data_IF_408184541594
#
_entry.id   IF_408184541594
#
_cell.length_a   1.000
_cell.length_b   1.000
_cell.length_c   1.000
_cell.angle_alpha   90.00
_cell.angle_beta   90.00
_cell.angle_gamma   90.00
#
_symmetry.space_group_name_H-M   'P 1'
#
loop_
_entity.id
_entity.type
_entity.pdbx_description
1 polymer ?
#
# COMPACT_ATOMS: atom_id res chain seq x y z
N UNK A 1 -48.97 -0.49 -22.68
CA UNK A 1 -47.45 -0.78 -22.88
C UNK A 1 -46.47 -0.45 -21.94
N UNK A 2 -46.27 -1.55 -21.50
CA UNK A 2 -45.24 -2.04 -20.54
C UNK A 2 -43.73 -1.50 -21.49
N UNK A 3 -42.76 -0.57 -20.44
CA UNK A 3 -41.64 -0.43 -20.32
C UNK A 3 -41.21 -1.86 -20.05
N UNK A 4 -40.69 -3.03 -20.84
CA UNK A 4 -39.42 -4.04 -20.07
C UNK A 4 -38.96 -3.02 -19.92
N UNK A 5 -38.29 -2.52 -18.82
CA UNK A 5 -36.93 -2.20 -17.89
C UNK A 5 -35.68 -3.64 -18.20
N UNK A 6 -35.12 -3.26 -19.53
CA UNK A 6 -34.26 -4.01 -19.67
C UNK A 6 -32.81 -3.36 -18.94
N UNK A 7 -33.05 -4.14 -17.42
CA UNK A 7 -31.96 -4.97 -16.39
C UNK A 7 -30.67 -5.44 -17.58
N UNK A 8 -29.48 -4.87 -17.70
CA UNK A 8 -28.68 -5.61 -18.25
C UNK A 8 -28.07 -6.10 -16.81
N UNK A 9 -28.57 -7.74 -16.90
CA UNK A 9 -28.18 -8.44 -15.98
C UNK A 9 -26.17 -8.06 -15.47
N UNK A 10 -25.81 -7.42 -14.58
CA UNK A 10 -24.89 -7.35 -13.78
C UNK A 10 -24.38 -9.21 -13.04
N UNK A 11 -24.71 -10.05 -13.63
CA UNK A 11 -23.83 -11.02 -13.78
C UNK A 11 -22.67 -11.44 -14.48
N UNK A 12 -21.66 -11.54 -13.89
CA UNK A 12 -20.08 -11.58 -14.70
C UNK A 12 -20.00 -12.40 -15.87
N UNK A 13 -20.67 -12.74 -16.87
CA UNK A 13 -20.93 -13.66 -18.24
C UNK A 13 -19.43 -13.16 -18.66
N UNK A 14 -18.67 -14.71 -18.41
CA UNK A 14 -17.29 -15.05 -19.50
C UNK A 14 -17.41 -14.22 -20.40
N UNK A 15 -16.02 -12.97 -20.89
CA UNK A 15 -16.47 -12.63 -21.90
C UNK A 15 -15.04 -13.11 -22.80
N UNK A 16 -14.83 -13.92 -24.05
CA UNK A 16 -14.14 -14.54 -24.91
C UNK A 16 -12.83 -13.38 -25.37
N UNK A 17 -11.61 -12.98 -24.61
CA UNK A 17 -10.34 -12.28 -25.54
C UNK A 17 -9.18 -13.31 -26.57
N UNK A 18 -9.40 -12.63 -27.40
CA UNK A 18 -8.23 -12.69 -28.12
C UNK A 18 -7.09 -11.51 -28.66
N UNK A 19 -5.71 -11.66 -28.42
CA UNK A 19 -4.74 -10.65 -28.98
C UNK A 19 -3.92 -11.48 -30.00
N UNK A 20 -4.30 -11.07 -30.99
CA UNK A 20 -3.72 -10.69 -32.39
C UNK A 20 -2.73 -10.15 -32.31
N UNK A 21 -1.32 -10.68 -33.10
CA UNK A 21 0.60 -10.04 -33.59
C UNK A 21 0.72 -10.20 -32.28
N UNK A 22 0.80 -11.27 -31.63
CA UNK A 22 2.01 -11.02 -30.24
C UNK A 22 3.13 -11.72 -30.46
N UNK A 23 4.02 -10.93 -30.49
CA UNK A 23 6.00 -10.73 -30.50
C UNK A 23 6.40 -12.34 -30.19
N UNK A 24 6.98 -13.35 -30.61
CA UNK A 24 7.01 -14.65 -30.52
C UNK A 24 8.11 -14.55 -28.76
N UNK A 25 8.87 -13.18 -28.97
CA UNK A 25 9.65 -13.36 -27.52
C UNK A 25 8.81 -12.83 -26.19
N UNK A 26 7.87 -12.63 -26.14
CA UNK A 26 6.46 -12.05 -25.22
C UNK A 26 5.62 -13.34 -25.08
N UNK A 27 5.51 -14.08 -26.09
CA UNK A 27 4.57 -15.31 -25.61
C UNK A 27 5.24 -15.96 -24.96
N UNK A 28 7.22 -16.65 -25.53
CA UNK A 28 7.85 -17.20 -24.73
C UNK A 28 8.28 -17.02 -23.20
N UNK A 29 8.24 -15.46 -23.01
CA UNK A 29 8.17 -14.71 -21.68
C UNK A 29 7.04 -14.95 -20.65
N UNK A 30 5.93 -15.14 -22.05
CA UNK A 30 4.86 -15.38 -20.85
C UNK A 30 4.31 -17.20 -20.32
N UNK A 31 5.13 -17.91 -21.32
CA UNK A 31 5.08 -19.34 -21.42
C UNK A 31 5.55 -19.73 -20.31
N UNK A 32 6.87 -19.17 -19.89
CA UNK A 32 7.94 -19.40 -18.93
C UNK A 32 7.56 -19.26 -17.56
N UNK A 33 6.86 -17.51 -17.68
CA UNK A 33 6.06 -17.02 -16.35
C UNK A 33 5.20 -18.09 -16.04
N UNK A 34 3.92 -18.54 -16.89
CA UNK A 34 3.10 -19.65 -16.27
C UNK A 34 3.75 -20.62 -15.86
N UNK A 35 4.76 -21.45 -16.10
CA UNK A 35 5.36 -22.03 -15.67
C UNK A 35 5.82 -22.30 -14.31
N UNK A 36 6.68 -20.98 -14.34
CA UNK A 36 7.65 -20.58 -12.74
C UNK A 36 6.65 -20.75 -12.23
N UNK A 37 5.00 -20.14 -12.46
CA UNK A 37 4.18 -20.30 -11.33
C UNK A 37 3.37 -21.02 -11.38
N UNK A 38 3.24 -22.50 -12.10
CA UNK A 38 2.76 -23.52 -12.04
C UNK A 38 0.86 -23.29 -12.20
N UNK A 39 1.15 -22.26 -13.08
CA UNK A 39 -0.57 -22.15 -13.85
C UNK A 39 -0.61 -22.38 -15.32
N UNK A 40 -1.90 -22.37 -16.08
CA UNK A 40 -1.53 -22.70 -17.12
C UNK A 40 -1.57 -20.69 -18.02
N UNK A 41 -1.66 -20.90 -18.86
CA UNK A 41 -1.04 -19.58 -19.87
C UNK A 41 -2.19 -18.79 -19.57
N UNK A 42 -3.62 -19.13 -19.21
CA UNK A 42 -4.81 -18.99 -19.83
C UNK A 42 -5.32 -18.13 -18.35
N UNK A 43 -4.71 -18.54 -17.16
CA UNK A 43 -4.94 -18.40 -15.85
C UNK A 43 -3.74 -16.87 -15.29
N UNK A 44 -2.63 -16.97 -15.94
CA UNK A 44 -1.47 -16.10 -16.06
C UNK A 44 -2.01 -14.90 -16.70
N UNK A 45 -2.26 -15.13 -17.71
CA UNK A 45 -3.02 -13.93 -18.32
C UNK A 45 -4.45 -12.63 -17.56
N UNK A 46 -5.05 -13.68 -17.27
CA UNK A 46 -6.40 -13.27 -16.24
C UNK A 46 -5.36 -12.69 -14.62
N UNK A 47 -4.26 -12.71 -14.14
CA UNK A 47 -4.07 -12.73 -13.12
C UNK A 47 -3.33 -11.58 -13.43
N UNK A 48 -2.50 -11.00 -14.79
CA UNK A 48 -1.97 -10.07 -15.22
C UNK A 48 -3.23 -8.83 -15.52
N UNK A 49 -4.05 -9.35 -16.12
CA UNK A 49 -5.07 -8.29 -16.44
C UNK A 49 -5.91 -7.76 -15.67
N UNK A 50 -6.11 -8.80 -14.32
CA UNK A 50 -6.75 -8.46 -12.74
C UNK A 50 -6.09 -7.57 -12.18
N UNK A 51 -4.51 -7.68 -12.18
CA UNK A 51 -3.46 -6.81 -11.48
C UNK A 51 -3.53 -5.36 -12.03
N UNK A 52 -3.29 -5.54 -13.27
CA UNK A 52 -3.36 -4.19 -14.57
C UNK A 52 -4.50 -2.89 -14.32
N UNK A 53 -5.95 -3.86 -14.24
CA UNK A 53 -7.26 -3.17 -13.93
C UNK A 53 -7.59 -2.69 -12.35
N UNK A 54 -6.54 -3.44 -11.14
CA UNK A 54 -6.67 -2.97 -10.27
C UNK A 54 -5.50 -1.82 -9.77
N UNK A 55 -4.67 -1.40 -10.63
CA UNK A 55 -3.93 0.02 -10.90
C UNK A 55 -4.36 0.91 -10.98
N UNK A 56 -5.36 1.12 -11.74
CA UNK A 56 -6.38 2.11 -12.05
C UNK A 56 -6.83 3.22 -10.27
N UNK A 57 -6.40 2.41 -9.56
CA UNK A 57 -7.12 2.61 -7.75
C UNK A 57 -5.78 2.93 -7.44
N UNK A 58 -4.72 2.91 -7.72
CA UNK A 58 -3.29 3.08 -7.30
C UNK A 58 -3.08 4.49 -7.42
N UNK A 59 -3.20 5.67 -6.09
CA UNK A 59 -3.23 6.71 -5.99
C UNK A 59 -1.50 6.37 -6.22
N UNK A 60 -0.69 7.09 -6.85
CA UNK A 60 0.90 7.24 -6.45
C UNK A 60 1.10 7.32 -5.69
N UNK A 61 1.68 5.66 -4.99
CA UNK A 61 2.31 5.70 -3.63
C UNK A 61 4.01 6.15 -3.93
N UNK A 62 3.23 7.54 -3.30
CA UNK A 62 4.71 8.43 -2.74
C UNK A 62 5.27 7.80 -1.77
N UNK A 63 6.24 7.34 -1.95
CA UNK A 63 7.44 6.71 -1.25
C UNK A 63 7.57 7.15 0.34
N UNK A 64 6.83 7.07 1.32
CA UNK A 64 7.10 7.89 2.85
C UNK A 64 8.62 8.27 2.62
N UNK A 65 8.61 9.17 2.93
CA UNK A 65 10.20 10.02 2.72
C UNK A 65 11.16 8.79 3.79
N UNK A 66 11.83 8.00 3.69
CA UNK A 66 12.47 7.00 4.94
C UNK A 66 12.67 7.82 6.01
N UNK A 67 11.98 7.86 7.08
CA UNK A 67 11.80 8.69 8.50
C UNK A 67 13.77 8.79 8.92
N UNK A 68 14.30 9.96 8.77
CA UNK A 68 15.79 10.37 8.71
C UNK A 68 15.91 10.41 10.35
N UNK A 69 15.97 8.89 10.75
CA UNK A 69 16.44 8.86 12.43
C UNK A 69 17.68 8.21 11.60
N UNK A 70 18.85 8.58 12.39
CA UNK A 70 20.04 8.47 12.08
C UNK A 70 20.36 7.14 12.76
N UNK A 71 20.77 6.14 11.83
CA UNK A 71 20.99 4.68 11.67
C UNK A 71 21.98 4.91 12.98
N UNK A 72 22.69 5.90 13.59
CA UNK A 72 23.65 5.70 14.46
C UNK A 72 23.13 6.19 16.07
N UNK A 73 21.70 6.24 16.29
CA UNK A 73 20.84 7.18 17.57
C UNK A 73 20.60 5.36 18.63
N UNK A 74 21.81 5.04 18.92
CA UNK A 74 21.82 3.57 19.86
C UNK A 74 22.22 2.41 19.59
N UNK A 75 23.57 2.76 19.42
CA UNK A 75 24.74 1.58 19.43
C UNK A 75 24.74 0.53 20.77
N UNK A 76 23.38 0.21 21.35
CA UNK A 76 22.94 -0.32 22.21
C UNK A 76 23.50 -1.91 22.29
N UNK A 77 24.39 -2.51 23.09
CA UNK A 77 24.67 -3.87 23.16
C UNK A 77 23.72 -4.48 22.39
N UNK A 78 23.03 -5.78 21.74
CA UNK A 78 22.33 -6.48 21.39
C UNK A 78 21.66 -7.28 22.37
N UNK A 79 22.55 -7.45 23.40
CA UNK A 79 21.98 -8.43 24.69
C UNK A 79 20.84 -7.22 25.39
N UNK A 80 21.30 -6.13 25.96
CA UNK A 80 20.36 -5.16 26.39
C UNK A 80 19.11 -4.73 25.46
N UNK A 81 18.91 -4.88 24.26
CA UNK A 81 17.58 -4.59 23.45
C UNK A 81 16.89 -6.06 23.66
N UNK A 82 17.52 -7.17 23.66
CA UNK A 82 16.56 -8.31 24.00
C UNK A 82 16.26 -8.58 24.87
N UNK A 83 16.85 -7.68 26.05
CA UNK A 83 16.44 -7.84 27.45
C UNK A 83 15.24 -6.69 27.43
N UNK A 84 15.00 -5.79 26.98
CA UNK A 84 14.23 -4.72 27.25
C UNK A 84 12.78 -5.24 26.23
N UNK A 85 13.26 -6.02 24.93
CA UNK A 85 11.87 -6.13 23.89
C UNK A 85 10.95 -7.53 24.57
N UNK A 86 11.50 -7.94 26.04
CA UNK A 86 10.78 -9.07 26.68
C UNK A 86 9.88 -8.64 27.66
N UNK A 87 9.65 -7.16 27.69
CA UNK A 87 8.58 -6.66 28.89
C UNK A 87 7.45 -5.89 27.97
N UNK A 88 6.30 -6.95 27.77
CA UNK A 88 5.12 -6.30 27.65
C UNK A 88 4.60 -5.38 28.37
N UNK A 89 4.66 -3.76 28.26
CA UNK A 89 4.31 -3.18 28.67
C UNK A 89 2.72 -2.96 28.73
N UNK A 90 1.96 -2.79 29.61
CA UNK A 90 0.81 -2.74 29.31
C UNK A 90 0.17 -1.36 28.86
N UNK A 91 -0.65 -1.39 27.90
CA UNK A 91 -1.20 0.03 27.91
C UNK A 91 -1.06 1.16 28.16
N UNK A 92 -1.35 1.47 29.71
CA UNK A 92 -1.60 2.27 30.89
C UNK A 92 -0.29 2.63 30.80
N UNK A 93 0.75 1.22 31.26
CA UNK A 93 2.07 1.90 31.18
C UNK A 93 2.89 2.47 30.57
N UNK A 94 2.34 1.93 29.02
CA UNK A 94 3.32 2.50 28.08
C UNK A 94 2.66 3.96 27.65
N UNK A 95 0.72 4.37 28.04
CA UNK A 95 0.56 5.76 28.54
C UNK A 95 1.40 6.71 29.17
N UNK A 96 1.35 6.30 30.31
CA UNK A 96 1.87 6.86 31.37
C UNK A 96 3.59 7.57 31.26
N UNK A 97 4.03 5.97 30.45
CA UNK A 97 5.56 6.88 30.06
C UNK A 97 5.87 7.71 28.73
N UNK A 98 4.64 7.55 28.00
CA UNK A 98 4.87 8.32 26.72
C UNK A 98 4.62 9.98 27.39
N UNK A 99 3.98 9.96 28.51
CA UNK A 99 3.44 11.27 28.72
C UNK A 99 4.99 12.28 29.67
N UNK A 100 5.90 11.35 29.68
CA UNK A 100 6.73 12.06 30.71
C UNK A 100 8.21 12.00 29.68
N UNK A 101 8.00 11.51 28.32
CA UNK A 101 8.68 11.97 27.20
C UNK A 101 9.01 13.35 26.44
N UNK A 102 7.95 14.16 26.68
CA UNK A 102 7.89 15.38 26.29
C UNK A 102 6.30 15.90 26.20
N UNK A 103 6.17 17.47 26.29
CA UNK A 103 4.73 17.76 26.52
C UNK A 103 3.50 17.06 25.78
N UNK A 104 2.47 17.07 25.92
CA UNK A 104 1.63 15.97 25.66
C UNK A 104 1.49 16.98 24.19
N UNK A 105 0.88 15.97 23.15
CA UNK A 105 0.31 16.11 21.90
C UNK A 105 -0.88 16.74 21.66
N UNK A 106 -0.70 18.05 22.52
CA UNK A 106 -2.34 18.55 22.72
C UNK A 106 -2.24 19.72 23.01
N UNK A 107 -1.04 20.66 22.38
CA UNK A 107 -1.56 22.56 22.55
C UNK A 107 -2.23 22.94 21.02
N UNK A 108 -1.55 22.46 19.98
CA UNK A 108 -2.46 22.58 18.71
C UNK A 108 -2.39 21.59 18.00
N UNK A 109 -3.76 21.17 17.21
CA UNK A 109 -3.61 20.14 16.68
C UNK A 109 -2.81 20.14 15.18
N UNK A 110 -1.73 18.96 15.00
CA UNK A 110 -1.18 18.62 14.07
C UNK A 110 -2.31 19.30 12.67
N UNK A 111 -2.97 19.58 12.54
CA UNK A 111 -3.83 20.16 11.76
C UNK A 111 -3.32 21.85 11.25
N UNK A 112 -3.33 22.22 12.16
CA UNK A 112 -3.20 23.52 12.34
C UNK A 112 -1.96 24.46 12.06
N UNK A 113 -1.09 23.60 12.37
CA UNK A 113 0.76 23.55 11.85
C UNK A 113 0.41 23.26 10.87
N UNK A 114 0.01 22.57 10.16
CA UNK A 114 0.09 21.82 8.66
C UNK A 114 -0.74 23.29 7.52
N UNK A 115 -1.81 24.15 8.06
CA UNK A 115 -2.54 24.98 7.47
C UNK A 115 -2.23 26.07 7.26
N UNK A 116 -1.15 26.65 8.66
CA UNK A 116 -0.16 27.96 8.63
C UNK A 116 0.83 27.88 7.94
N UNK A 117 1.56 26.12 7.90
CA UNK A 117 2.88 26.37 7.13
C UNK A 117 2.27 26.44 5.05
N UNK A 118 1.14 25.64 5.07
CA UNK A 118 0.34 25.95 3.67
C UNK A 118 0.44 27.68 3.39
N UNK A 119 -0.35 28.16 4.05
CA UNK A 119 -0.95 29.06 4.19
C UNK A 119 0.32 30.66 4.05
N UNK A 120 1.55 30.03 4.44
CA UNK A 120 3.08 30.98 4.53
C UNK A 120 3.27 30.64 2.86
N UNK A 121 2.83 29.46 2.49
CA UNK A 121 3.58 29.21 0.99
C UNK A 121 3.06 29.76 -0.15
N UNK A 122 1.90 29.81 0.40
CA UNK A 122 0.83 30.66 -0.64
C UNK A 122 1.19 32.33 -1.16
N UNK A 123 1.82 32.95 -0.19
CA UNK A 123 1.64 34.38 0.15
C UNK A 123 3.16 34.65 -0.60
N UNK A 124 3.97 33.81 -1.11
CA UNK A 124 5.15 34.78 -1.85
C UNK A 124 4.55 34.04 -3.34
#
# INVERSE_FOLDING_TARGET
>A
MELKRYQPELAAMPVDFSVKQVPDAVAQRLRDRAQRHHRSLQRELLCILEAASSEESRPLAVAEPTPGWPADAGAGQPEQRRARARRHLTLEELWERARRLGPPIGGESSASLIRRDRDERGRR
#
